data_IF_828240034670
#
_entry.id   IF_828240034670
#
_cell.length_a   1.000
_cell.length_b   1.000
_cell.length_c   1.000
_cell.angle_alpha   90.00
_cell.angle_beta   90.00
_cell.angle_gamma   90.00
#
_symmetry.space_group_name_H-M   'P 1'
#
loop_
_entity.id
_entity.type
_entity.pdbx_description
1 polymer ?
#
# COMPACT_ATOMS: atom_id res chain seq x y z
N UNK A 1 -1.57 -21.96 -4.97
CA UNK A 1 -0.89 -21.22 -3.35
C UNK A 1 -3.00 -20.63 -3.68
N UNK A 2 -2.79 -20.60 -2.20
CA UNK A 2 -4.31 -19.66 -2.15
C UNK A 2 -4.20 -18.22 -2.77
N UNK A 3 -5.97 -18.58 -3.45
CA UNK A 3 -5.58 -16.91 -3.76
C UNK A 3 -6.31 -16.07 -3.03
N UNK A 4 -5.97 -14.55 -2.94
CA UNK A 4 -6.61 -13.63 -1.83
C UNK A 4 -6.14 -13.52 -0.92
N UNK A 5 -4.46 -13.49 -0.61
CA UNK A 5 -4.29 -14.21 1.08
C UNK A 5 -4.04 -12.01 1.54
N UNK A 6 -5.51 -12.00 2.93
CA UNK A 6 -5.40 -10.64 3.12
C UNK A 6 -4.56 -10.69 4.66
N UNK A 7 -3.69 -9.37 5.01
CA UNK A 7 -3.20 -9.20 5.72
C UNK A 7 -3.60 -7.85 6.45
N UNK A 8 -4.50 -7.80 7.18
CA UNK A 8 -4.82 -6.43 7.84
C UNK A 8 -3.69 -5.90 8.11
N UNK A 9 -3.18 -4.51 8.43
CA UNK A 9 -2.12 -4.01 8.67
C UNK A 9 -2.54 -2.87 10.13
N UNK A 10 -1.42 -3.04 10.90
CA UNK A 10 -1.32 -2.51 12.74
C UNK A 10 -2.68 -1.38 12.14
N UNK A 11 -1.95 -0.17 11.21
CA UNK A 11 -2.66 1.11 11.23
C UNK A 11 -3.65 1.43 10.95
N UNK A 12 -4.85 -0.10 11.06
CA UNK A 12 -6.30 0.01 10.18
C UNK A 12 -6.60 0.32 11.18
N UNK A 13 -7.97 1.67 11.03
CA UNK A 13 -8.54 1.98 12.13
C UNK A 13 -10.20 2.06 11.54
N UNK A 14 -10.74 3.48 12.36
CA UNK A 14 -12.26 4.15 11.98
C UNK A 14 -11.90 5.16 11.12
N UNK A 15 -10.74 5.64 10.71
CA UNK A 15 -10.61 6.50 9.11
C UNK A 15 -10.24 5.33 7.97
N UNK A 16 -8.90 4.54 8.16
CA UNK A 16 -8.77 3.85 6.99
C UNK A 16 -8.66 2.52 7.40
N UNK A 17 -9.15 1.53 6.02
CA UNK A 17 -8.65 0.37 6.31
C UNK A 17 -7.64 -0.10 5.26
N UNK A 18 -6.68 -0.40 6.03
CA UNK A 18 -5.38 -0.86 5.01
C UNK A 18 -5.03 -2.09 5.13
N UNK A 19 -4.68 -2.92 3.75
CA UNK A 19 -4.24 -4.28 3.77
C UNK A 19 -3.75 -4.34 2.91
N UNK A 20 -2.46 -5.74 2.89
CA UNK A 20 -1.88 -5.85 1.99
C UNK A 20 -2.22 -7.87 1.63
N UNK A 21 -2.19 -7.75 0.42
CA UNK A 21 -2.95 -8.37 -0.29
C UNK A 21 -2.06 -9.58 -0.89
N UNK A 22 -2.06 -10.53 -0.99
CA UNK A 22 -1.05 -11.86 -1.78
C UNK A 22 -2.08 -12.92 -2.87
N UNK A 23 -1.03 -13.29 -4.00
CA UNK A 23 -1.95 -13.92 -4.68
C UNK A 23 -3.08 -13.46 -4.78
N UNK A 24 -3.12 -12.04 -5.66
CA UNK A 24 -4.30 -11.33 -6.20
C UNK A 24 -5.03 -11.85 -7.32
N UNK A 25 -6.48 -12.51 -7.24
CA UNK A 25 -7.59 -13.07 -8.20
C UNK A 25 -8.70 -12.82 -8.15
N UNK A 26 -9.25 -12.10 -9.05
CA UNK A 26 -10.71 -11.13 -9.58
C UNK A 26 -11.05 -10.55 -7.95
N UNK A 27 -10.12 -9.42 -7.44
CA UNK A 27 -10.44 -8.77 -6.14
C UNK A 27 -11.45 -7.75 -6.36
N UNK A 28 -12.26 -7.28 -5.75
CA UNK A 28 -13.02 -6.40 -6.01
C UNK A 28 -12.63 -5.24 -5.33
N UNK A 29 -13.04 -4.25 -5.74
CA UNK A 29 -12.98 -2.91 -5.02
C UNK A 29 -13.84 -2.38 -5.09
N UNK A 30 -14.54 -1.79 -4.04
CA UNK A 30 -15.80 -1.66 -3.89
C UNK A 30 -15.96 -0.09 -3.78
N UNK A 31 -15.31 0.68 -2.56
CA UNK A 31 -14.95 1.46 -2.29
C UNK A 31 -13.78 2.45 -2.60
N UNK A 32 -14.24 3.59 -2.43
CA UNK A 32 -12.32 4.01 -2.93
C UNK A 32 -11.58 4.19 -2.41
N UNK A 33 -10.64 3.46 -3.21
CA UNK A 33 -9.13 3.15 -2.36
C UNK A 33 -8.17 3.18 -3.30
N UNK A 34 -7.27 3.68 -2.30
CA UNK A 34 -5.91 3.77 -2.83
C UNK A 34 -4.90 2.40 -3.21
N UNK A 35 -5.20 2.04 -4.18
CA UNK A 35 -4.22 0.86 -4.94
C UNK A 35 -3.00 1.01 -5.00
N UNK A 36 -1.87 0.38 -4.32
CA UNK A 36 -0.90 0.43 -4.66
C UNK A 36 -0.05 -0.86 -5.00
N UNK A 37 0.74 -1.30 -6.41
CA UNK A 37 0.87 -2.19 -6.51
C UNK A 37 3.22 -2.03 -6.42
N UNK A 38 3.07 -2.78 -5.32
CA UNK A 38 4.54 -2.68 -4.88
C UNK A 38 5.32 -3.77 -6.23
N UNK A 39 5.04 -4.15 -6.69
CA UNK A 39 5.46 -5.34 -7.35
C UNK A 39 6.71 -4.92 -8.93
N UNK A 40 7.29 -5.70 -9.30
CA UNK A 40 8.22 -5.28 -10.77
C UNK A 40 7.14 -5.73 -11.55
N UNK A 41 5.93 -6.29 -11.67
CA UNK A 41 4.88 -6.79 -12.57
C UNK A 41 3.73 -5.40 -12.38
N UNK A 42 3.13 -5.70 -13.88
CA UNK A 42 1.63 -4.26 -13.69
C UNK A 42 0.61 -5.62 -13.04
N UNK A 43 -0.25 -4.69 -12.16
CA UNK A 43 -1.75 -5.47 -12.18
C UNK A 43 -2.69 -5.46 -12.75
N UNK A 44 -3.37 -6.31 -13.29
CA UNK A 44 -4.45 -6.05 -14.27
C UNK A 44 -5.85 -5.92 -13.88
N UNK A 45 -6.62 -5.18 -14.42
CA UNK A 45 -7.81 -4.83 -13.95
C UNK A 45 -8.88 -5.28 -15.10
N UNK A 46 -9.91 -5.93 -14.24
CA UNK A 46 -10.85 -7.08 -15.59
C UNK A 46 -11.93 -5.61 -16.09
N UNK A 47 -11.35 -5.08 -16.70
CA UNK A 47 -12.26 -4.05 -17.71
C UNK A 47 -12.31 -4.45 -19.04
N UNK A 48 -13.26 -3.97 -20.15
CA UNK A 48 -12.86 -3.98 -21.51
C UNK A 48 -12.16 -3.70 -22.43
N UNK A 49 -11.60 -2.76 -21.91
CA UNK A 49 -9.66 -2.54 -22.40
C UNK A 49 -9.28 -2.56 -20.95
N UNK A 50 -7.99 -3.59 -21.62
CA UNK A 50 -7.10 -3.89 -20.11
C UNK A 50 -6.44 -2.96 -20.33
N UNK A 51 -6.94 -2.25 -18.85
CA UNK A 51 -6.38 -0.76 -17.89
C UNK A 51 -5.57 -2.01 -16.67
N UNK A 52 -4.28 -0.92 -16.26
CA UNK A 52 -3.23 -1.54 -15.49
C UNK A 52 -3.05 -0.84 -14.57
N UNK A 53 -2.17 -1.59 -13.45
CA UNK A 53 -1.50 -0.37 -12.69
C UNK A 53 0.10 -0.64 -12.69
N UNK A 54 0.50 -0.28 -13.17
CA UNK A 54 1.73 -0.04 -13.59
C UNK A 54 3.09 -0.82 -12.33
N UNK A 55 3.97 -1.32 -12.61
CA UNK A 55 4.94 -1.77 -11.47
C UNK A 55 5.54 -0.69 -11.14
N UNK A 56 5.67 -0.56 -9.02
CA UNK A 56 6.10 0.32 -8.58
C UNK A 56 5.34 1.51 -8.80
N UNK A 57 3.65 1.58 -8.79
CA UNK A 57 2.97 2.35 -8.90
C UNK A 57 1.52 2.62 -8.17
N UNK A 58 0.77 3.52 -8.26
CA UNK A 58 -0.61 3.59 -7.64
C UNK A 58 -1.15 3.87 -7.97
N UNK A 59 -2.43 3.86 -7.59
CA UNK A 59 -3.63 4.62 -8.83
C UNK A 59 -4.99 4.80 -7.45
N UNK A 60 -6.04 5.46 -7.64
CA UNK A 60 -7.33 5.16 -6.86
C UNK A 60 -8.47 4.36 -7.88
N UNK A 61 -8.86 3.10 -7.04
CA UNK A 61 -9.39 2.64 -7.71
C UNK A 61 -11.15 2.58 -6.92
N UNK A 62 -12.16 2.38 -7.63
CA UNK A 62 -13.46 2.51 -6.72
C UNK A 62 -14.23 1.50 -8.09
N UNK A 63 -15.33 0.78 -7.77
CA UNK A 63 -16.07 0.22 -8.64
C UNK A 63 -15.49 -0.79 -9.71
N UNK A 64 -14.47 -1.32 -9.21
CA UNK A 64 -13.73 -1.87 -10.45
C UNK A 64 -13.26 -3.62 -9.83
N UNK A 65 -12.60 -4.73 -10.45
CA UNK A 65 -12.14 -5.74 -10.13
C UNK A 65 -10.52 -5.76 -10.53
N UNK A 66 -9.68 -6.22 -9.74
CA UNK A 66 -8.18 -6.38 -9.83
C UNK A 66 -8.75 -7.94 -10.18
N UNK A 67 -8.14 -7.91 -11.67
CA UNK A 67 -8.40 -9.55 -12.10
C UNK A 67 -6.90 -10.40 -11.17
N UNK A 68 -5.92 -9.52 -11.71
CA UNK A 68 -4.84 -10.42 -11.62
C UNK A 68 -3.33 -9.28 -11.10
N UNK A 69 -2.67 -9.84 -9.82
CA UNK A 69 -1.54 -9.53 -9.30
C UNK A 69 -0.66 -10.18 -8.33
N UNK A 70 0.31 -10.25 -8.32
CA UNK A 70 1.71 -10.74 -7.20
C UNK A 70 0.95 -10.05 -5.79
N UNK A 71 1.31 -9.27 -5.40
CA UNK A 71 0.20 -8.57 -4.52
C UNK A 71 -0.13 -6.86 -4.60
N UNK A 72 -0.91 -6.53 -3.95
CA UNK A 72 -1.30 -5.47 -3.61
C UNK A 72 -1.51 -4.60 -2.27
N UNK A 73 -0.91 -3.31 -1.93
CA UNK A 73 -1.34 -2.85 -0.70
C UNK A 73 -2.51 -1.40 -0.80
N UNK A 74 -3.66 -2.06 -0.23
CA UNK A 74 -4.70 -1.63 -0.44
C UNK A 74 -5.52 -0.52 0.77
N UNK A 75 -5.43 0.81 0.43
CA UNK A 75 -5.79 1.61 1.58
C UNK A 75 -6.96 2.28 1.22
N UNK A 76 -8.51 1.56 2.02
CA UNK A 76 -9.79 2.27 1.92
C UNK A 76 -9.77 3.10 2.73
N UNK A 77 -10.87 4.51 2.79
CA UNK A 77 -11.33 5.36 3.20
C UNK A 77 -12.51 5.00 3.63
N UNK A 78 -12.66 4.79 5.18
CA UNK A 78 -13.82 4.59 6.00
C UNK A 78 -14.65 5.59 6.47
N UNK A 79 -13.99 6.19 7.36
CA UNK A 79 -14.87 7.88 7.41
C UNK A 79 -13.91 9.37 7.28
N UNK A 80 -14.62 9.81 5.99
CA UNK A 80 -14.38 10.68 5.81
C UNK A 80 -14.63 12.12 6.03
N UNK A 81 -15.47 12.02 7.29
CA UNK A 81 -15.58 13.25 8.13
C UNK A 81 -14.29 13.45 9.23
N UNK A 82 -13.45 14.47 8.43
CA UNK A 82 -12.56 14.77 9.39
C UNK A 82 -11.58 13.81 9.83
N UNK A 83 -11.18 13.43 8.44
CA UNK A 83 -9.65 12.63 8.67
C UNK A 83 -8.84 13.07 9.45
N UNK A 84 -8.44 14.54 10.03
CA UNK A 84 -7.70 14.60 10.45
C UNK A 84 -7.50 14.35 12.11
N UNK A 85 -8.67 13.59 12.49
CA UNK A 85 -8.78 12.74 14.05
C UNK A 85 -7.68 11.75 13.78
N UNK A 86 -7.64 11.15 12.64
CA UNK A 86 -6.68 10.15 12.69
C UNK A 86 -5.10 9.89 13.65
N UNK A 87 -4.93 10.90 13.69
CA UNK A 87 -3.70 11.00 14.62
C UNK A 87 -3.87 10.76 16.30
N UNK A 88 -5.31 10.86 16.35
CA UNK A 88 -5.74 10.40 17.43
C UNK A 88 -5.99 8.45 17.98
N UNK A 89 -5.98 8.50 16.95
CA UNK A 89 -5.90 6.75 17.05
C UNK A 89 -4.55 5.95 17.49
N UNK A 90 -4.82 4.42 18.28
CA UNK A 90 -3.45 3.97 18.92
C UNK A 90 -1.78 4.42 18.14
N UNK A 91 -0.96 4.54 18.39
CA UNK A 91 0.14 4.27 18.52
C UNK A 91 0.78 5.21 17.05
N UNK A 92 -0.32 6.44 16.87
CA UNK A 92 0.13 7.66 16.08
C UNK A 92 0.81 8.57 16.89
N UNK A 93 2.00 8.99 16.52
CA UNK A 93 2.83 10.02 17.09
C UNK A 93 3.30 10.90 15.97
N UNK A 94 3.82 12.33 16.86
CA UNK A 94 4.19 13.24 16.12
C UNK A 94 5.68 13.43 15.79
N UNK A 95 6.27 12.83 14.97
CA UNK A 95 7.45 12.68 14.31
C UNK A 95 8.83 13.75 14.74
N UNK A 96 8.34 14.73 15.49
CA UNK A 96 9.23 15.85 16.75
C UNK A 96 9.93 14.51 18.28
N UNK A 97 8.55 13.99 18.41
CA UNK A 97 8.78 12.94 19.98
C UNK A 97 9.47 11.82 19.26
N UNK A 98 9.39 11.41 18.04
CA UNK A 98 10.16 10.14 18.03
C UNK A 98 11.79 10.68 17.01
N UNK A 99 12.35 11.69 16.93
CA UNK A 99 13.47 11.77 16.17
C UNK A 99 13.73 13.29 16.59
N UNK A 100 14.84 13.70 16.30
CA UNK A 100 15.60 15.16 16.03
C UNK A 100 14.98 15.84 14.82
N UNK A 101 13.25 16.23 15.33
CA UNK A 101 12.95 17.02 14.50
C UNK A 101 11.94 18.03 14.71
N UNK A 102 11.29 19.29 14.29
CA UNK A 102 11.14 20.26 14.49
C UNK A 102 9.70 19.79 15.40
N UNK A 103 9.15 20.20 16.79
CA UNK A 103 8.17 19.80 17.77
C UNK A 103 6.78 20.82 17.21
N UNK A 104 7.27 21.90 16.27
CA UNK A 104 5.98 22.65 16.23
C UNK A 104 5.14 22.36 14.84
N UNK A 105 6.07 21.40 13.99
CA UNK A 105 5.50 20.77 12.73
C UNK A 105 4.75 20.23 12.86
N UNK A 106 3.62 19.82 12.51
CA UNK A 106 1.99 18.89 12.96
C UNK A 106 2.48 17.68 11.59
N UNK A 107 4.01 17.01 11.85
CA UNK A 107 3.82 15.87 10.97
C UNK A 107 3.46 14.49 12.23
N UNK A 108 2.67 13.87 11.70
CA UNK A 108 2.13 12.75 12.49
C UNK A 108 2.62 11.59 11.72
N UNK A 109 3.13 10.09 12.04
CA UNK A 109 3.48 9.09 11.64
C UNK A 109 2.56 7.71 12.58
N UNK A 110 2.39 7.13 11.59
CA UNK A 110 1.64 5.86 12.31
C UNK A 110 2.61 4.92 12.88
N UNK A 111 2.23 3.76 13.57
CA UNK A 111 2.73 2.61 13.66
C UNK A 111 3.06 1.84 12.31
N UNK A 112 4.46 1.11 12.69
CA UNK A 112 5.40 0.61 11.16
C UNK A 112 4.48 -0.75 10.74
N UNK A 113 3.95 -1.48 10.09
CA UNK A 113 3.69 -2.72 10.02
C UNK A 113 5.21 -3.26 8.46
N UNK A 114 4.85 -4.64 8.93
CA UNK A 114 5.88 -5.53 7.94
C UNK A 114 5.05 -6.28 7.23
N UNK A 115 4.81 -5.40 5.96
CA UNK A 115 3.04 -6.21 5.29
C UNK A 115 3.17 -7.78 4.65
N UNK A 116 4.72 -7.52 4.03
CA UNK A 116 4.98 -9.28 3.53
C UNK A 116 6.51 -9.07 2.75
N UNK A 117 6.55 -10.15 2.03
CA UNK A 117 7.66 -10.22 0.92
C UNK A 117 7.75 -9.95 -0.19
N UNK A 118 8.79 -9.23 -0.59
CA UNK A 118 8.84 -9.13 -2.16
C UNK A 118 9.78 -9.48 -2.31
N UNK A 119 9.62 -10.63 -3.95
CA UNK A 119 10.92 -11.34 -4.64
C UNK A 119 11.16 -9.72 -6.16
N UNK A 120 11.94 -8.76 -6.13
CA UNK A 120 12.30 -8.07 -6.69
C UNK A 120 13.95 -7.70 -7.18
N UNK A 121 13.86 -7.60 -8.78
CA UNK A 121 15.73 -7.06 -8.83
C UNK A 121 16.03 -5.75 -8.61
N UNK A 122 17.08 -5.55 -7.69
CA UNK A 122 16.92 -4.13 -6.92
C UNK A 122 17.81 -2.90 -7.72
N UNK A 123 18.43 -3.32 -9.13
CA UNK A 123 18.87 -2.63 -9.68
C UNK A 123 17.76 -2.10 -10.85
N UNK A 124 16.99 -2.77 -10.93
CA UNK A 124 15.53 -2.73 -11.91
C UNK A 124 14.71 -1.95 -11.13
N UNK A 125 14.43 -2.15 -9.80
CA UNK A 125 13.70 -1.22 -8.86
C UNK A 125 13.89 -0.22 -8.83
N UNK A 126 15.84 0.18 -8.87
CA UNK A 126 16.21 1.36 -8.95
C UNK A 126 16.23 1.82 -9.95
N UNK A 127 15.92 1.85 -11.14
CA UNK A 127 15.86 2.03 -12.65
C UNK A 127 17.82 2.24 -13.07
N UNK A 128 18.76 1.30 -12.49
CA UNK A 128 19.71 1.57 -12.74
C UNK A 128 19.88 0.26 -13.85
N UNK A 129 18.73 -0.36 -14.34
CA UNK A 129 18.82 -1.46 -15.12
C UNK A 129 17.51 -1.42 -16.03
N UNK A 130 17.07 -1.54 -17.09
CA UNK A 130 15.87 -1.29 -17.94
C UNK A 130 15.48 -2.93 -18.12
N UNK A 131 16.13 -4.19 -17.73
CA UNK A 131 15.76 -5.41 -17.26
C UNK A 131 15.84 -6.01 -16.20
N UNK A 132 14.94 -6.86 -15.36
CA UNK A 132 15.76 -7.71 -14.46
C UNK A 132 16.35 -8.72 -14.89
N UNK A 133 17.72 -8.89 -14.04
CA UNK A 133 18.55 -10.01 -13.72
C UNK A 133 18.93 -10.95 -12.59
N UNK A 134 18.33 -10.57 -11.54
CA UNK A 134 18.61 -11.14 -9.78
C UNK A 134 17.25 -10.61 -9.53
N UNK A 135 17.37 -11.68 -8.90
CA UNK A 135 15.90 -11.41 -7.96
C UNK A 135 16.41 -11.77 -6.58
N UNK A 136 16.01 -10.40 -5.33
CA UNK A 136 15.75 -10.73 -4.29
C UNK A 136 15.48 -10.58 -3.10
N UNK A 137 15.26 -10.82 -1.63
CA UNK A 137 14.24 -10.89 -0.71
C UNK A 137 13.81 -9.30 -0.18
N UNK A 138 13.18 -8.68 -0.13
CA UNK A 138 12.86 -7.27 0.65
C UNK A 138 11.51 -7.59 1.32
N UNK A 139 11.88 -7.10 2.45
CA UNK A 139 10.79 -7.14 3.46
C UNK A 139 9.68 -5.81 2.84
N UNK A 140 8.58 -5.63 3.06
CA UNK A 140 8.07 -4.53 2.91
C UNK A 140 7.33 -3.98 3.91
N UNK A 141 8.00 -2.33 4.44
CA UNK A 141 7.49 -1.98 5.93
C UNK A 141 6.96 -0.59 5.09
N UNK A 142 5.42 -0.71 6.23
CA UNK A 142 4.37 0.32 5.43
C UNK A 142 4.24 1.44 6.56
N UNK A 143 3.54 2.07 6.40
CA UNK A 143 3.04 3.38 7.57
C UNK A 143 2.60 4.39 7.11
N UNK A 144 1.21 4.88 7.60
CA UNK A 144 0.93 6.66 7.10
C UNK A 144 1.43 7.81 7.98
N UNK A 145 1.58 8.72 7.19
CA UNK A 145 1.79 9.94 7.61
C UNK A 145 0.55 10.82 7.57
N UNK A 146 0.45 12.05 8.02
CA UNK A 146 -0.32 13.32 8.39
C UNK A 146 0.36 14.26 8.53
N UNK A 147 0.00 15.66 7.73
CA UNK A 147 0.39 16.55 8.10
C UNK A 147 -1.09 18.01 7.63
#
# INVERSE_FOLDING_TARGET
>A
MKANQVKQLNFSGAYIDAKYVENVENYPINSRTITVNPEETDAYLSENNTSIIPAFSSTILKNTTVQKAKSLLLLEGVESNNIGKIVFEPGWNLLGNLIHFPKNIPLWKSPQDEAGILEVDPYFMARQSSTPHQQEKFSVKVNLWYA
#
